data_IF_068078591001
#
_entry.id   IF_068078591001
#
_cell.length_a   1.000
_cell.length_b   1.000
_cell.length_c   1.000
_cell.angle_alpha   90.00
_cell.angle_beta   90.00
_cell.angle_gamma   90.00
#
_symmetry.space_group_name_H-M   'P 1'
#
loop_
_entity.id
_entity.type
_entity.pdbx_description
1 polymer ?
#
# COMPACT_ATOMS: atom_id res chain seq x y z
N UNK A 1 -8.64 3.59 -21.34
CA UNK A 1 -8.76 3.07 -20.21
C UNK A 1 -7.52 3.72 -19.23
N UNK A 2 -5.99 3.75 -19.72
CA UNK A 2 -5.40 4.14 -19.09
C UNK A 2 -5.31 5.71 -18.99
N UNK A 3 -5.24 6.93 -20.48
CA UNK A 3 -5.61 8.10 -19.85
C UNK A 3 -6.40 8.53 -19.03
N UNK A 4 -7.81 7.86 -19.31
CA UNK A 4 -9.08 8.09 -17.70
C UNK A 4 -8.61 7.86 -16.50
N UNK A 5 -7.77 6.58 -16.37
CA UNK A 5 -6.78 6.78 -15.00
C UNK A 5 -5.95 7.63 -14.29
N UNK A 6 -5.10 7.90 -15.64
CA UNK A 6 -4.38 9.21 -15.06
C UNK A 6 -4.41 10.79 -14.97
N UNK A 7 -6.02 10.96 -15.69
CA UNK A 7 -6.55 12.24 -15.71
C UNK A 7 -7.07 11.78 -13.85
N UNK A 8 -8.04 10.83 -13.63
CA UNK A 8 -8.55 10.78 -12.64
C UNK A 8 -7.73 10.72 -11.51
N UNK A 9 -6.58 10.34 -11.43
CA UNK A 9 -4.96 10.45 -10.63
C UNK A 9 -4.97 11.95 -10.20
N UNK A 10 -4.85 12.48 -11.44
CA UNK A 10 -4.15 14.20 -11.56
C UNK A 10 -4.93 14.85 -10.72
N UNK A 11 -6.77 14.13 -10.80
CA UNK A 11 -7.60 15.34 -10.13
C UNK A 11 -7.82 14.94 -8.89
N UNK A 12 -7.12 13.74 -8.38
CA UNK A 12 -7.52 13.06 -6.78
C UNK A 12 -8.44 12.44 -6.73
N UNK A 13 -9.16 12.13 -7.91
CA UNK A 13 -10.75 11.35 -7.71
C UNK A 13 -10.02 9.87 -6.71
N UNK A 14 -9.12 9.25 -7.66
CA UNK A 14 -8.62 7.76 -6.76
C UNK A 14 -8.71 7.56 -5.41
N UNK A 15 -9.30 6.80 -4.41
CA UNK A 15 -9.13 6.56 -3.41
C UNK A 15 -7.84 5.30 -3.26
N UNK A 16 -8.33 4.38 -3.84
CA UNK A 16 -7.48 3.38 -4.16
C UNK A 16 -7.51 2.34 -5.18
N UNK A 17 -6.02 1.85 -6.22
CA UNK A 17 -6.36 1.02 -7.52
C UNK A 17 -5.97 -0.29 -7.13
N UNK A 18 -6.50 -0.79 -7.99
CA UNK A 18 -5.83 -2.38 -7.82
C UNK A 18 -6.20 -3.31 -9.31
N UNK A 19 -5.25 -3.75 -10.16
CA UNK A 19 -5.81 -4.17 -11.43
C UNK A 19 -6.18 -5.71 -10.98
N UNK A 20 -6.87 -6.57 -12.32
CA UNK A 20 -7.40 -7.78 -12.43
C UNK A 20 -5.97 -8.32 -13.32
N UNK A 21 -5.63 -9.39 -12.27
CA UNK A 21 -4.65 -10.45 -13.04
C UNK A 21 -4.93 -11.85 -12.47
N UNK A 22 -4.15 -12.82 -12.03
CA UNK A 22 -4.16 -13.95 -11.44
C UNK A 22 -5.34 -14.07 -10.32
N UNK A 23 -6.17 -15.02 -10.71
CA UNK A 23 -7.35 -15.29 -9.92
C UNK A 23 -8.75 -14.38 -9.93
N UNK A 24 -8.45 -12.97 -11.01
CA UNK A 24 -9.27 -12.39 -11.56
C UNK A 24 -10.30 -11.21 -10.07
N UNK A 25 -11.33 -10.79 -10.82
CA UNK A 25 -12.08 -10.19 -9.78
C UNK A 25 -11.77 -9.98 -8.51
N UNK A 26 -12.06 -11.38 -7.76
CA UNK A 26 -12.02 -11.81 -6.44
C UNK A 26 -11.11 -11.80 -5.60
N UNK A 27 -9.69 -11.89 -6.43
CA UNK A 27 -8.31 -11.99 -5.39
C UNK A 27 -8.42 -10.34 -5.69
N UNK A 28 -8.30 -9.63 -6.98
CA UNK A 28 -8.56 -8.03 -6.74
C UNK A 28 -8.96 -7.53 -5.47
N UNK A 29 -10.33 -7.84 -5.42
CA UNK A 29 -11.09 -7.02 -4.45
C UNK A 29 -10.65 -7.54 -3.35
N UNK A 30 -10.62 -9.01 -2.76
CA UNK A 30 -9.80 -9.31 -1.22
C UNK A 30 -8.44 -8.78 -1.11
N UNK A 31 -7.82 -8.19 -2.04
CA UNK A 31 -6.26 -8.35 -1.79
C UNK A 31 -6.43 -6.42 -1.30
N UNK A 32 -7.48 -5.85 -2.04
CA UNK A 32 -8.12 -4.34 -1.29
C UNK A 32 -8.49 -4.58 -0.18
N UNK A 33 -9.67 -5.17 0.26
CA UNK A 33 -9.88 -5.96 1.36
C UNK A 33 -8.67 -5.59 3.19
N UNK A 34 -7.96 -6.56 2.21
CA UNK A 34 -6.56 -6.79 2.97
C UNK A 34 -5.86 -5.66 3.32
N UNK A 35 -5.47 -5.17 2.75
CA UNK A 35 -4.77 -3.81 2.15
C UNK A 35 -5.21 -2.48 3.29
N UNK A 36 -7.11 -2.63 3.05
CA UNK A 36 -7.45 -1.56 3.73
C UNK A 36 -8.29 -1.88 4.88
N UNK A 37 -8.19 -3.24 5.29
CA UNK A 37 -8.56 -3.91 7.00
C UNK A 37 -9.82 -3.85 7.06
N UNK A 38 -10.56 -3.92 5.66
CA UNK A 38 -12.06 -3.62 6.16
C UNK A 38 -13.02 -5.33 5.52
N UNK A 39 -13.97 -5.29 6.12
CA UNK A 39 -15.27 -6.32 4.83
C UNK A 39 -15.71 -5.27 3.67
N UNK A 40 -15.97 -6.43 2.77
CA UNK A 40 -16.85 -5.87 1.65
C UNK A 40 -17.85 -6.22 1.40
N UNK A 41 -18.88 -5.70 0.55
CA UNK A 41 -20.17 -5.91 0.38
C UNK A 41 -19.82 -5.85 -1.16
N UNK A 42 -19.73 -7.45 -2.16
CA UNK A 42 -19.86 -7.27 -3.38
C UNK A 42 -20.89 -7.78 -4.17
N UNK A 43 -21.30 -6.94 -5.07
CA UNK A 43 -22.64 -7.07 -6.00
C UNK A 43 -22.25 -7.39 -7.56
N UNK A 44 -22.74 -8.79 -7.85
CA UNK A 44 -22.68 -9.25 -9.23
C UNK A 44 -23.73 -8.61 -10.03
N UNK A 45 -24.57 -7.88 -9.78
CA UNK A 45 -26.04 -7.43 -10.28
C UNK A 45 -25.64 -6.89 -11.68
N UNK A 46 -24.09 -6.14 -11.60
CA UNK A 46 -23.83 -5.39 -12.99
C UNK A 46 -23.39 -6.31 -13.72
N UNK A 47 -22.85 -7.29 -13.47
CA UNK A 47 -21.93 -8.14 -14.48
C UNK A 47 -22.57 -9.61 -14.94
N UNK A 48 -23.65 -10.15 -14.06
CA UNK A 48 -24.37 -11.47 -14.40
C UNK A 48 -25.92 -11.27 -14.08
N UNK A 49 -26.54 -11.95 -14.79
CA UNK A 49 -28.14 -12.15 -14.63
C UNK A 49 -28.43 -13.27 -13.62
N UNK A 50 -27.77 -14.53 -14.13
CA UNK A 50 -27.82 -15.98 -13.49
C UNK A 50 -26.28 -16.12 -12.69
N UNK A 51 -26.83 -16.78 -11.42
CA UNK A 51 -25.81 -17.16 -10.62
C UNK A 51 -24.79 -18.39 -10.98
N UNK A 52 -24.84 -19.36 -11.85
CA UNK A 52 -24.16 -20.20 -12.48
C UNK A 52 -23.13 -19.45 -13.62
N UNK A 53 -22.98 -17.92 -13.72
CA UNK A 53 -22.32 -17.41 -14.26
C UNK A 53 -21.09 -16.25 -13.24
N UNK A 54 -21.65 -16.56 -11.99
CA UNK A 54 -20.87 -15.80 -10.72
C UNK A 54 -19.43 -16.35 -10.88
N UNK A 55 -18.74 -17.51 -10.95
CA UNK A 55 -17.55 -18.19 -11.53
C UNK A 55 -16.60 -17.38 -12.26
N UNK A 56 -17.61 -17.47 -13.63
CA UNK A 56 -16.71 -16.66 -14.60
C UNK A 56 -16.38 -15.26 -14.82
N UNK A 57 -17.62 -14.33 -13.67
CA UNK A 57 -17.51 -13.11 -13.36
C UNK A 57 -16.43 -12.73 -12.30
N UNK A 58 -16.08 -13.53 -11.33
CA UNK A 58 -15.34 -13.67 -10.31
C UNK A 58 -13.91 -14.13 -10.47
N UNK A 59 -13.78 -15.01 -11.33
CA UNK A 59 -12.33 -15.79 -11.75
C UNK A 59 -11.87 -15.30 -12.86
N UNK A 60 -12.88 -14.87 -13.90
CA UNK A 60 -12.04 -14.44 -15.20
C UNK A 60 -10.60 -13.33 -15.04
N UNK A 61 -9.98 -13.97 -15.47
CA UNK A 61 -8.33 -12.95 -15.54
C UNK A 61 -8.23 -12.10 -16.51
N UNK A 62 -9.13 -11.35 -17.38
CA UNK A 62 -9.42 -10.36 -18.35
C UNK A 62 -8.36 -9.14 -17.88
N UNK A 63 -8.12 -8.24 -18.92
CA UNK A 63 -7.95 -7.23 -18.25
C UNK A 63 -8.78 -5.92 -17.86
N UNK A 64 -8.22 -5.62 -16.63
CA UNK A 64 -9.27 -4.47 -15.85
C UNK A 64 -8.39 -4.13 -14.73
N UNK A 65 -9.28 -3.37 -14.17
CA UNK A 65 -8.88 -2.85 -12.43
C UNK A 65 -10.32 -2.61 -11.51
N UNK A 66 -10.10 -2.80 -10.26
CA UNK A 66 -10.82 -2.14 -9.23
C UNK A 66 -10.42 -0.92 -9.33
N UNK A 67 -11.25 0.28 -9.24
CA UNK A 67 -10.75 1.68 -8.42
C UNK A 67 -11.73 1.95 -7.31
N UNK A 68 -11.41 2.58 -5.68
CA UNK A 68 -12.23 3.46 -5.44
C UNK A 68 -12.23 4.72 -5.41
N UNK A 69 -13.36 5.41 -5.40
CA UNK A 69 -13.57 6.40 -5.72
C UNK A 69 -14.57 6.97 -4.23
N UNK A 70 -15.09 8.24 -3.80
CA UNK A 70 -15.91 8.60 -3.34
C UNK A 70 -17.10 8.87 -3.76
N UNK A 71 -17.91 8.43 -3.06
CA UNK A 71 -19.39 8.18 -3.51
C UNK A 71 -19.85 9.50 -3.73
N UNK A 72 -19.67 10.70 -3.41
CA UNK A 72 -19.57 12.25 -4.06
C UNK A 72 -19.22 12.45 -6.12
N UNK A 73 -18.27 11.44 -6.15
CA UNK A 73 -17.63 11.41 -7.56
C UNK A 73 -17.60 10.28 -8.21
N UNK A 74 -18.96 9.45 -8.16
CA UNK A 74 -19.20 8.07 -8.52
C UNK A 74 -20.43 8.65 -9.89
N UNK A 75 -20.54 9.46 -9.97
CA UNK A 75 -22.02 9.59 -11.20
C UNK A 75 -20.25 10.38 -12.33
N UNK A 76 -19.54 11.22 -11.84
CA UNK A 76 -18.45 12.06 -12.73
C UNK A 76 -17.62 10.93 -13.31
N UNK A 77 -17.18 9.73 -12.63
CA UNK A 77 -16.09 8.74 -12.55
C UNK A 77 -17.04 8.03 -13.85
N UNK A 78 -17.78 7.63 -13.48
CA UNK A 78 -18.49 6.94 -14.72
C UNK A 78 -18.60 7.51 -15.79
N UNK A 79 -19.57 8.52 -15.87
CA UNK A 79 -19.43 9.55 -17.37
C UNK A 79 -18.19 9.75 -17.69
N UNK A 80 -16.58 10.39 -17.00
CA UNK A 80 -15.69 9.91 -18.02
C UNK A 80 -15.49 8.91 -18.53
N UNK A 81 -15.83 7.58 -17.87
CA UNK A 81 -15.28 6.08 -18.57
C UNK A 81 -16.19 5.96 -20.08
N UNK A 82 -17.39 6.25 -19.49
CA UNK A 82 -18.75 6.33 -20.75
C UNK A 82 -18.17 7.21 -22.14
N UNK A 83 -17.38 8.28 -21.81
CA UNK A 83 -16.81 9.31 -22.42
C UNK A 83 -16.06 8.93 -23.70
N UNK A 84 -15.04 8.27 -22.77
CA UNK A 84 -13.65 7.56 -23.21
C UNK A 84 -14.25 5.89 -23.92
N UNK A 85 -15.64 5.87 -24.09
CA UNK A 85 -15.90 4.60 -24.98
C UNK A 85 -15.67 2.81 -23.65
N UNK A 86 -15.88 3.42 -22.86
CA UNK A 86 -15.63 1.94 -22.07
C UNK A 86 -17.01 1.83 -21.27
N UNK A 87 -18.09 1.30 -21.81
CA UNK A 87 -19.42 1.19 -21.20
C UNK A 87 -19.33 -0.27 -20.23
N UNK A 88 -18.15 -0.90 -19.70
CA UNK A 88 -17.95 -2.06 -19.03
C UNK A 88 -17.36 -1.80 -17.65
N UNK A 89 -18.04 -0.19 -17.40
CA UNK A 89 -17.67 -0.25 -16.06
C UNK A 89 -18.72 0.35 -15.23
N UNK A 90 -18.82 -0.20 -13.63
CA UNK A 90 -19.65 0.12 -12.61
C UNK A 90 -19.20 -0.07 -11.74
N UNK A 91 -20.46 0.25 -10.48
CA UNK A 91 -20.43 0.23 -9.17
C UNK A 91 -20.49 -1.63 -8.55
N UNK A 92 -19.39 -2.59 -8.14
CA UNK A 92 -19.35 -3.91 -8.21
C UNK A 92 -18.61 -4.20 -6.64
N UNK A 93 -18.51 -3.07 -5.63
CA UNK A 93 -18.35 -3.39 -4.27
C UNK A 93 -18.27 -2.10 -3.59
N UNK A 94 -18.48 -2.14 -2.19
CA UNK A 94 -18.21 -1.14 -1.31
C UNK A 94 -17.42 -1.60 0.39
N UNK A 95 -16.91 -0.93 0.75
CA UNK A 95 -16.33 -1.13 2.02
C UNK A 95 -17.60 -1.68 3.27
N UNK A 96 -17.12 -2.40 4.17
CA UNK A 96 -17.84 -2.26 5.24
C UNK A 96 -16.94 -1.93 6.63
N UNK A 97 -17.98 -1.87 7.71
CA UNK A 97 -16.94 -1.76 9.35
C UNK A 97 -16.97 -2.95 9.72
N UNK A 98 -17.41 -3.70 9.55
CA UNK A 98 -17.19 -5.06 10.32
C UNK A 98 -16.03 -5.87 8.96
N UNK A 99 -15.62 -7.03 9.81
CA UNK A 99 -15.07 -8.01 9.08
C UNK A 99 -15.57 -8.86 7.60
N UNK A 100 -16.79 -8.88 7.28
CA UNK A 100 -17.50 -9.46 6.65
C UNK A 100 -17.00 -9.27 5.43
N UNK A 101 -17.07 -10.16 4.33
CA UNK A 101 -17.20 -10.20 3.15
C UNK A 101 -18.38 -10.82 2.50
N UNK A 102 -19.21 -10.41 1.77
CA UNK A 102 -20.52 -11.06 1.30
C UNK A 102 -20.59 -10.97 -0.13
N UNK A 103 -20.92 -11.88 -0.83
CA UNK A 103 -20.56 -11.82 -2.40
C UNK A 103 -22.69 -11.98 -2.55
N UNK A 104 -23.28 -11.15 -3.13
CA UNK A 104 -24.38 -11.06 -3.73
C UNK A 104 -24.59 -11.13 -5.47
N UNK A 105 -25.94 -11.43 -5.33
CA UNK A 105 -26.72 -11.30 -7.04
C UNK A 105 -28.21 -11.25 -6.41
N UNK A 106 -28.67 -10.22 -6.81
CA UNK A 106 -29.85 -9.54 -6.60
C UNK A 106 -30.09 -9.45 -5.16
N UNK A 107 -29.46 -9.33 -4.54
CA UNK A 107 -29.04 -9.63 -2.64
C UNK A 107 -29.45 -10.89 -2.29
N UNK A 108 -29.15 -11.81 -2.97
CA UNK A 108 -29.32 -13.43 -2.48
C UNK A 108 -28.13 -13.52 -2.56
N UNK A 109 -27.33 -14.17 -1.16
CA UNK A 109 -26.04 -14.53 -0.70
C UNK A 109 -25.37 -15.64 -1.33
N UNK A 110 -24.50 -15.61 -2.48
CA UNK A 110 -23.56 -16.47 -2.44
C UNK A 110 -22.35 -17.12 -2.03
N UNK A 111 -21.99 -15.41 -1.27
CA UNK A 111 -20.74 -16.05 -0.60
C UNK A 111 -20.68 -15.25 0.73
N UNK A 112 -20.55 -16.17 1.43
CA UNK A 112 -20.33 -15.18 3.24
C UNK A 112 -19.12 -16.11 3.46
N UNK A 113 -18.34 -14.97 4.33
CA UNK A 113 -17.14 -15.19 4.94
C UNK A 113 -16.46 -14.02 5.43
N UNK A 114 -15.59 -14.30 6.39
CA UNK A 114 -14.51 -13.07 6.53
C UNK A 114 -13.33 -12.86 6.17
N UNK A 115 -12.85 -11.29 6.16
CA UNK A 115 -11.75 -10.61 5.83
C UNK A 115 -10.24 -11.80 6.11
N UNK A 116 -10.45 -11.66 7.42
CA UNK A 116 -9.71 -12.48 8.41
C UNK A 116 -9.55 -13.91 8.02
N UNK A 117 -10.20 -14.69 7.41
CA UNK A 117 -10.30 -15.99 7.21
C UNK A 117 -9.79 -16.08 5.94
N UNK A 118 -10.59 -15.48 5.24
CA UNK A 118 -9.16 -15.18 3.79
C UNK A 118 -7.72 -14.81 3.00
N UNK A 119 -7.74 -13.83 4.73
CA UNK A 119 -6.56 -12.93 4.32
C UNK A 119 -5.44 -14.11 5.07
N UNK A 120 -5.94 -15.22 5.86
CA UNK A 120 -5.45 -16.34 6.27
C UNK A 120 -4.82 -17.57 5.56
N UNK A 121 -6.23 -17.81 4.81
CA UNK A 121 -5.83 -18.45 3.30
C UNK A 121 -4.81 -17.84 2.52
N UNK A 122 -5.12 -16.78 2.02
CA UNK A 122 -4.09 -16.60 1.27
C UNK A 122 -2.64 -16.20 1.85
N UNK A 123 -2.02 -15.74 3.23
CA UNK A 123 -0.91 -15.57 3.75
C UNK A 123 -0.64 -17.07 4.19
N UNK A 124 -1.17 -18.42 3.90
CA UNK A 124 -0.78 -19.77 4.57
C UNK A 124 0.58 -19.95 3.48
N UNK A 125 0.84 -20.13 2.40
CA UNK A 125 1.77 -20.38 1.44
C UNK A 125 3.24 -19.83 2.30
N UNK A 126 3.03 -18.57 2.33
CA UNK A 126 3.88 -17.32 2.62
C UNK A 126 4.81 -18.08 4.29
N UNK A 127 3.70 -18.05 4.66
CA UNK A 127 3.93 -18.81 6.49
C UNK A 127 4.53 -19.83 6.32
N UNK A 128 4.28 -21.20 5.67
CA UNK A 128 4.55 -22.19 5.31
C UNK A 128 6.11 -22.44 4.66
N UNK A 129 6.33 -21.29 3.66
CA UNK A 129 7.84 -20.88 3.06
C UNK A 129 9.31 -20.16 4.13
N UNK A 130 8.31 -19.24 4.45
CA UNK A 130 8.96 -18.83 5.92
C UNK A 130 9.19 -19.95 7.41
N UNK A 131 8.89 -20.60 7.58
CA UNK A 131 8.53 -21.40 8.56
C UNK A 131 9.98 -22.35 8.00
N UNK A 132 9.49 -23.04 6.81
CA UNK A 132 10.75 -23.99 6.44
C UNK A 132 12.43 -23.14 6.46
N UNK A 133 11.99 -22.11 5.90
CA UNK A 133 13.25 -21.40 5.77
C UNK A 133 14.15 -20.41 6.97
N UNK A 134 13.32 -19.81 8.05
CA UNK A 134 13.64 -18.86 8.36
C UNK A 134 13.25 -19.08 9.85
N UNK A 135 13.29 -19.09 11.13
CA UNK A 135 12.67 -18.74 12.74
C UNK A 135 10.80 -19.48 12.19
N UNK A 136 10.95 -20.86 12.97
CA UNK A 136 9.47 -21.11 12.76
C UNK A 136 8.63 -20.59 13.74
N UNK A 137 9.34 -20.54 15.41
CA UNK A 137 8.53 -19.39 15.95
C UNK A 137 8.05 -17.75 15.39
N UNK A 138 8.69 -17.47 14.78
CA UNK A 138 8.98 -16.21 14.12
C UNK A 138 7.72 -16.20 12.76
N UNK A 139 7.86 -17.04 12.00
CA UNK A 139 7.27 -17.43 11.20
C UNK A 139 5.20 -17.67 11.66
N UNK A 140 5.30 -18.07 12.70
CA UNK A 140 4.21 -18.71 13.03
C UNK A 140 4.00 -17.56 14.15
N UNK A 141 4.46 -16.78 14.67
CA UNK A 141 4.22 -15.43 15.61
C UNK A 141 3.77 -13.99 14.26
N UNK A 142 4.20 -14.16 13.29
CA UNK A 142 3.66 -13.45 12.28
C UNK A 142 2.29 -13.91 11.43
N UNK A 143 1.99 -14.89 11.53
CA UNK A 143 0.91 -15.80 10.73
C UNK A 143 -0.03 -15.37 11.59
N UNK A 144 0.07 -15.89 12.89
CA UNK A 144 -0.87 -15.51 14.02
C UNK A 144 -1.63 -14.55 14.50
N UNK A 145 -0.62 -13.11 13.84
CA UNK A 145 -1.36 -11.87 14.40
C UNK A 145 -2.17 -11.28 13.22
N UNK A 146 -2.52 -12.23 12.21
CA UNK A 146 -4.30 -11.81 11.56
C UNK A 146 -5.01 -12.74 12.09
N UNK A 147 -5.01 -13.41 13.50
CA UNK A 147 -6.08 -13.41 14.32
C UNK A 147 -6.40 -12.18 15.26
N UNK A 148 -5.90 -11.01 15.05
CA UNK A 148 -6.39 -10.37 15.64
C UNK A 148 -7.35 -9.18 14.99
N UNK A 149 -8.78 -8.76 15.08
CA UNK A 149 -9.03 -8.12 14.05
C UNK A 149 -9.07 -6.77 14.51
N UNK A 150 -8.35 -6.93 15.61
CA UNK A 150 -8.58 -5.38 16.47
C UNK A 150 -6.86 -4.34 16.28
N UNK A 151 -6.39 -5.14 15.78
CA UNK A 151 -5.63 -4.74 15.39
C UNK A 151 -4.89 -3.25 14.62
N UNK A 152 -4.92 -2.16 15.20
CA UNK A 152 -5.28 -0.85 14.29
C UNK A 152 -4.12 -0.20 13.33
N UNK A 153 -2.97 -1.30 13.36
CA UNK A 153 -1.77 -1.21 12.17
C UNK A 153 -0.65 -0.41 12.75
N UNK A 154 -0.32 0.28 11.70
CA UNK A 154 0.74 1.43 12.15
C UNK A 154 -0.10 2.87 12.53
N UNK A 155 0.34 3.51 13.58
CA UNK A 155 -0.08 4.53 14.23
C UNK A 155 0.91 5.44 14.76
N UNK A 156 0.80 6.94 14.68
CA UNK A 156 1.31 7.66 15.71
C UNK A 156 0.73 9.00 15.80
N UNK A 157 1.27 9.17 17.01
CA UNK A 157 0.95 10.15 17.92
C UNK A 157 1.74 11.17 17.81
N UNK A 158 2.47 12.06 17.20
CA UNK A 158 3.77 13.14 17.85
C UNK A 158 3.51 14.20 18.78
N UNK A 159 4.45 14.06 19.65
CA UNK A 159 4.37 15.13 20.83
C UNK A 159 4.90 16.47 20.52
N UNK A 160 4.86 16.97 19.17
CA UNK A 160 5.73 17.96 18.45
C UNK A 160 5.01 18.46 17.20
N UNK A 161 5.33 19.79 16.86
CA UNK A 161 4.63 19.97 15.60
C UNK A 161 5.59 19.37 13.89
N UNK A 162 5.44 18.14 13.48
CA UNK A 162 6.31 17.44 12.44
C UNK A 162 6.62 18.29 11.20
N UNK A 163 5.84 19.41 11.16
CA UNK A 163 6.07 20.57 10.18
C UNK A 163 6.83 21.79 10.65
N UNK A 164 6.92 22.56 11.53
CA UNK A 164 7.74 22.72 12.61
C UNK A 164 9.48 22.84 12.01
N UNK A 165 9.92 23.40 11.00
CA UNK A 165 11.51 23.45 10.69
C UNK A 165 12.11 24.31 11.72
N UNK A 166 12.46 23.73 12.84
CA UNK A 166 12.99 24.45 14.04
C UNK A 166 15.05 25.07 13.37
N UNK A 167 15.23 24.20 12.53
CA UNK A 167 16.37 24.43 11.78
C UNK A 167 16.43 26.01 11.06
N UNK A 168 15.10 26.02 10.41
CA UNK A 168 14.82 27.19 9.46
C UNK A 168 15.93 28.31 9.93
N UNK A 169 15.89 28.71 11.41
CA UNK A 169 16.88 29.85 11.29
C UNK A 169 18.46 29.88 11.30
N UNK A 170 18.44 28.88 10.67
CA UNK A 170 20.50 28.33 10.74
C UNK A 170 20.98 28.23 9.48
N UNK A 171 19.88 27.92 8.71
CA UNK A 171 20.41 27.65 7.53
C UNK A 171 20.92 28.63 6.24
N UNK A 172 21.07 29.72 6.90
CA UNK A 172 21.44 30.83 6.32
C UNK A 172 22.94 31.54 7.10
N UNK A 173 22.90 30.77 8.20
CA UNK A 173 23.96 31.35 8.79
C UNK A 173 25.42 30.97 9.26
N UNK A 174 25.31 29.10 9.38
CA UNK A 174 26.65 28.51 9.23
C UNK A 174 26.16 27.32 8.93
N UNK A 175 26.53 26.39 8.22
CA UNK A 175 26.60 25.08 7.83
C UNK A 175 27.61 24.17 8.21
N UNK A 176 27.51 23.52 9.60
CA UNK A 176 28.69 23.02 10.22
C UNK A 176 28.87 21.54 9.38
N UNK A 177 29.93 21.21 9.47
CA UNK A 177 30.37 19.88 8.64
C UNK A 177 29.91 18.77 9.47
N UNK A 178 29.66 17.79 9.13
CA UNK A 178 28.86 16.30 9.27
C UNK A 178 30.32 15.05 9.00
N UNK A 179 30.64 14.58 9.82
CA UNK A 179 31.27 13.33 9.18
C UNK A 179 30.38 12.30 8.41
N UNK A 180 30.24 12.04 7.46
CA UNK A 180 29.48 10.70 7.29
C UNK A 180 30.43 9.60 6.88
N UNK A 181 30.32 8.80 8.04
CA UNK A 181 31.49 8.10 8.02
C UNK A 181 30.82 6.61 7.64
N UNK A 182 32.26 5.77 6.87
CA UNK A 182 31.71 5.04 5.95
C UNK A 182 33.05 3.71 5.90
N UNK A 183 32.40 2.76 5.85
CA UNK A 183 33.44 1.35 5.54
C UNK A 183 33.31 0.90 4.26
N UNK A 184 33.75 -0.54 3.84
CA UNK A 184 33.48 -1.25 2.88
C UNK A 184 32.39 -1.95 3.19
N UNK A 185 30.97 -2.06 2.53
CA UNK A 185 30.05 -2.70 2.75
C UNK A 185 29.06 -1.91 3.35
N UNK A 186 28.90 -0.61 3.63
CA UNK A 186 28.45 0.12 4.20
C UNK A 186 27.34 1.44 2.98
N UNK A 187 25.97 0.53 2.53
CA UNK A 187 25.09 1.59 1.56
C UNK A 187 24.30 2.17 2.08
N UNK A 188 24.16 2.68 3.33
CA UNK A 188 23.34 3.44 3.88
C UNK A 188 23.77 5.41 4.22
N UNK A 189 24.65 5.49 3.61
CA UNK A 189 25.85 6.76 3.58
C UNK A 189 25.08 8.27 3.08
N UNK A 190 24.45 7.76 2.13
CA UNK A 190 23.32 8.54 1.15
C UNK A 190 22.63 9.38 1.76
N UNK A 191 21.90 8.16 2.19
CA UNK A 191 20.35 9.13 2.95
C UNK A 191 20.69 9.32 4.14
N UNK A 192 21.73 9.14 4.78
CA UNK A 192 22.54 9.58 6.04
C UNK A 192 22.87 11.32 5.58
N UNK A 193 23.74 11.42 4.73
CA UNK A 193 24.15 12.50 4.36
C UNK A 193 23.02 13.76 3.92
N UNK A 194 22.66 13.14 3.22
CA UNK A 194 21.31 13.72 2.59
C UNK A 194 19.97 14.27 4.03
N UNK A 195 19.53 13.28 4.63
CA UNK A 195 19.07 14.25 6.29
C UNK A 195 20.04 15.04 7.12
N UNK A 196 20.85 15.11 7.02
CA UNK A 196 21.97 16.28 7.79
C UNK A 196 21.97 16.82 6.74
N UNK A 197 22.44 16.58 5.65
CA UNK A 197 22.09 18.44 3.93
C UNK A 197 20.86 19.20 4.48
N UNK A 198 19.83 18.26 4.15
CA UNK A 198 18.22 18.92 4.76
C UNK A 198 18.31 19.78 6.16
N UNK A 199 18.58 19.27 7.43
CA UNK A 199 18.97 20.08 8.23
C UNK A 199 19.60 21.02 8.67
N UNK A 200 20.89 21.27 7.47
CA UNK A 200 21.49 22.33 7.21
C UNK A 200 22.87 22.08 7.44
N UNK A 201 23.00 21.09 7.35
CA UNK A 201 24.75 20.56 7.90
C UNK A 201 25.59 20.65 6.37
N UNK A 202 26.99 20.65 6.63
CA UNK A 202 27.71 20.22 5.20
C UNK A 202 28.04 18.48 5.58
N UNK A 203 27.64 18.10 4.57
CA UNK A 203 28.00 16.59 4.51
C UNK A 203 29.12 16.41 4.36
N UNK A 204 30.06 15.77 4.51
CA UNK A 204 31.46 15.26 3.96
C UNK A 204 31.41 13.75 4.08
N UNK A 205 31.58 12.99 2.88
CA UNK A 205 31.64 11.63 2.86
C UNK A 205 33.33 11.33 3.30
N UNK A 206 33.29 10.48 4.58
CA UNK A 206 34.87 10.14 5.03
C UNK A 206 34.40 8.84 4.94
N UNK A 207 35.34 8.56 4.27
CA UNK A 207 36.18 6.71 4.45
C UNK A 207 36.72 6.44 5.05
N UNK A 208 36.58 4.95 5.91
CA UNK A 208 37.53 4.79 6.45
C UNK A 208 39.13 4.42 6.04
N UNK A 209 39.41 4.75 5.01
CA UNK A 209 40.65 4.89 4.04
C UNK A 209 41.33 5.97 4.02
N UNK A 210 40.13 7.06 4.06
CA UNK A 210 40.16 8.75 4.33
C UNK A 210 41.06 8.99 5.61
N UNK A 211 40.91 8.80 6.60
CA UNK A 211 41.53 8.56 8.01
C UNK A 211 42.09 7.68 7.73
N UNK A 212 42.91 6.75 7.73
CA UNK A 212 43.83 6.10 7.68
C UNK A 212 45.02 6.56 6.71
N UNK A 213 44.58 6.63 5.81
CA UNK A 213 45.18 7.51 5.09
C UNK A 213 46.26 9.21 5.48
N UNK A 214 45.18 9.61 6.26
CA UNK A 214 45.40 10.80 6.74
C UNK A 214 44.84 12.30 5.89
N UNK A 215 44.04 11.89 5.38
CA UNK A 215 43.02 12.52 3.97
C UNK A 215 42.41 13.55 4.81
N UNK A 216 41.54 12.77 6.05
CA UNK A 216 40.95 13.66 6.70
C UNK A 216 41.12 13.42 8.30
N UNK A 217 41.12 14.54 8.68
CA UNK A 217 41.10 14.73 10.38
C UNK A 217 40.12 14.80 11.03
N UNK A 218 39.79 13.97 12.17
CA UNK A 218 37.84 13.87 12.59
C UNK A 218 37.66 15.40 13.29
N UNK A 219 39.29 16.05 13.66
CA UNK A 219 38.86 17.53 14.47
C UNK A 219 38.66 18.83 13.46
N UNK A 220 38.42 18.30 12.40
CA UNK A 220 37.98 19.23 11.13
C UNK A 220 36.79 19.75 11.46
N UNK A 221 35.84 18.84 12.36
CA UNK A 221 34.17 18.44 12.19
C UNK A 221 33.74 18.80 13.50
#
# INVERSE_FOLDING_TARGET
>A
FFSVIQGLNADGRLLAYHDRSDGGLIVTLLEMAFAGRAGLEIKLDWLIDEAAEAVDALFSEELGAVIQVSREHTEEVLAQFAAAGIETCGVIARPRYDDQIRVTLFEEPLLETTRQLTQRTWSETSYRLQALRDNPECAKNEFDNLLDTRDPGLSASPTFDVDEDISAPFVNSARPRAAILREQGVNGHLEMAWAFDKAGFEAVDVHMSDLLEGRVGLDEF
#
